data_IF_800993295131
#
_entry.id   IF_800993295131
#
_cell.length_a   1.000
_cell.length_b   1.000
_cell.length_c   1.000
_cell.angle_alpha   90.00
_cell.angle_beta   90.00
_cell.angle_gamma   90.00
#
_symmetry.space_group_name_H-M   'P 1'
#
loop_
_entity.id
_entity.type
_entity.pdbx_description
1 polymer ?
#
# COMPACT_ATOMS: atom_id res chain seq x y z
N UNK A 1 8.09 17.27 38.92
CA UNK A 1 8.05 18.27 38.29
C UNK A 1 7.15 17.72 36.58
N UNK A 2 5.71 18.05 36.23
CA UNK A 2 5.33 17.96 34.96
C UNK A 2 6.39 18.32 34.22
N UNK A 3 7.33 17.51 33.36
CA UNK A 3 7.52 17.98 31.91
C UNK A 3 6.27 18.67 30.92
N UNK A 4 6.79 20.25 30.69
CA UNK A 4 6.17 20.71 29.59
C UNK A 4 5.57 19.80 28.44
N UNK A 5 4.60 19.65 28.49
CA UNK A 5 3.99 19.06 27.04
C UNK A 5 3.69 20.68 26.54
N UNK A 6 5.16 20.60 25.82
CA UNK A 6 5.53 21.32 24.50
C UNK A 6 3.97 21.37 23.41
N UNK A 7 2.81 22.20 23.47
CA UNK A 7 1.69 22.48 23.03
C UNK A 7 2.26 22.55 21.51
N UNK A 8 2.87 21.50 20.55
CA UNK A 8 2.40 21.36 19.49
C UNK A 8 1.35 22.12 18.35
N UNK A 9 1.18 23.25 17.79
CA UNK A 9 0.24 23.64 16.95
C UNK A 9 -0.21 22.32 16.16
N UNK A 10 -1.85 22.13 15.63
CA UNK A 10 -2.64 21.75 14.90
C UNK A 10 -1.77 21.39 13.49
N UNK A 11 -1.61 22.79 13.02
CA UNK A 11 -0.77 22.93 11.71
C UNK A 11 0.48 22.27 11.80
N UNK A 12 1.64 21.92 12.92
CA UNK A 12 2.87 22.11 12.94
C UNK A 12 2.76 20.02 13.37
N UNK A 13 1.50 19.49 13.79
CA UNK A 13 1.11 17.81 13.76
C UNK A 13 0.75 17.45 12.07
N UNK A 14 -0.35 18.61 11.58
CA UNK A 14 -0.57 17.95 10.11
C UNK A 14 0.45 17.99 9.26
N UNK A 15 1.49 18.86 9.39
CA UNK A 15 2.72 18.60 8.75
C UNK A 15 3.89 17.87 8.75
N UNK A 16 4.54 17.61 10.19
CA UNK A 16 5.20 16.58 10.65
C UNK A 16 4.48 15.12 10.23
N UNK A 17 3.30 14.56 10.37
CA UNK A 17 2.51 13.82 10.24
C UNK A 17 2.13 13.65 8.19
N UNK A 18 2.25 14.45 8.08
CA UNK A 18 2.15 14.09 6.35
C UNK A 18 3.44 14.06 5.59
N UNK A 19 4.39 14.45 6.33
CA UNK A 19 5.66 14.42 5.70
C UNK A 19 6.44 12.85 6.05
N UNK A 20 5.79 12.89 7.41
CA UNK A 20 5.99 10.99 7.79
C UNK A 20 4.90 10.07 7.15
N UNK A 21 4.01 10.37 6.69
CA UNK A 21 3.09 9.36 5.39
C UNK A 21 3.70 9.04 4.38
N UNK A 22 4.26 10.33 4.16
CA UNK A 22 5.11 10.55 2.45
C UNK A 22 6.39 9.42 2.83
N UNK A 23 6.72 9.77 4.01
CA UNK A 23 8.37 8.76 4.12
C UNK A 23 7.54 7.33 3.90
N UNK A 24 6.42 6.72 4.68
CA UNK A 24 5.86 5.65 5.02
C UNK A 24 5.35 4.95 3.83
N UNK A 25 5.06 5.96 2.99
CA UNK A 25 3.92 5.86 1.06
C UNK A 25 3.02 5.61 1.68
N UNK A 26 2.32 6.06 2.54
CA UNK A 26 0.74 5.77 2.74
C UNK A 26 0.01 7.89 2.54
N UNK A 27 0.94 8.48 1.67
CA UNK A 27 0.22 9.73 1.05
C UNK A 27 -0.22 9.02 -0.07
N UNK A 28 -0.44 8.29 -0.47
CA UNK A 28 -0.95 7.72 -1.78
C UNK A 28 -2.47 8.00 -1.86
N UNK A 29 -2.76 6.84 -0.43
CA UNK A 29 -4.30 6.61 0.08
C UNK A 29 -4.71 8.40 -0.05
N UNK A 30 -4.30 9.25 0.53
CA UNK A 30 -4.78 10.26 0.74
C UNK A 30 -4.69 11.31 -0.62
N UNK A 31 -4.22 11.11 -1.82
CA UNK A 31 -4.67 11.90 -3.21
C UNK A 31 -5.55 10.97 -4.11
N UNK A 32 -5.91 9.87 -3.90
CA UNK A 32 -6.74 9.09 -4.90
C UNK A 32 -8.30 9.23 -4.27
N UNK A 33 -8.55 9.82 -3.16
CA UNK A 33 -9.92 9.73 -2.81
C UNK A 33 -10.27 11.62 -2.63
N UNK A 34 -9.74 12.17 -2.87
CA UNK A 34 -9.58 13.33 -2.28
C UNK A 34 -10.72 14.50 -3.61
N UNK A 35 -12.07 14.64 -3.84
CA UNK A 35 -12.84 15.46 -4.67
C UNK A 35 -14.05 15.74 -3.95
N UNK A 36 -14.19 15.34 -3.40
CA UNK A 36 -15.70 15.92 -2.73
C UNK A 36 -15.43 16.11 -1.19
N UNK A 37 -14.72 17.21 -0.26
CA UNK A 37 -14.74 17.29 0.70
C UNK A 37 -15.97 17.44 1.70
N UNK A 38 -16.71 17.75 0.75
CA UNK A 38 -18.75 17.70 1.57
C UNK A 38 -19.09 16.35 1.81
N UNK A 39 -18.34 15.32 0.77
CA UNK A 39 -18.70 14.03 1.41
C UNK A 39 -18.15 13.27 2.34
N UNK A 40 -19.04 13.43 3.77
CA UNK A 40 -18.70 12.36 4.96
C UNK A 40 -17.79 11.22 4.65
N UNK A 41 -18.45 10.15 3.83
CA UNK A 41 -18.65 9.08 3.25
C UNK A 41 -17.28 8.66 2.75
N UNK A 42 -17.42 9.53 1.48
CA UNK A 42 -16.12 9.76 0.67
C UNK A 42 -14.97 10.11 1.01
N UNK A 43 -14.94 11.39 2.02
CA UNK A 43 -13.63 11.61 2.54
C UNK A 43 -13.18 10.44 3.85
N UNK A 44 -11.70 9.88 2.79
CA UNK A 44 -11.04 9.37 3.61
C UNK A 44 -10.34 9.27 4.88
N UNK A 45 -10.14 10.67 5.27
CA UNK A 45 -9.73 10.66 6.72
C UNK A 45 -10.85 10.87 7.58
N UNK A 46 -11.90 10.47 7.25
CA UNK A 46 -13.40 10.72 7.97
C UNK A 46 -13.90 9.48 7.94
N UNK A 47 -13.99 8.33 6.77
CA UNK A 47 -14.82 7.32 6.67
C UNK A 47 -14.01 5.86 7.89
N UNK A 48 -12.72 6.43 8.34
CA UNK A 48 -12.23 5.51 9.22
C UNK A 48 -11.60 4.41 7.81
N UNK A 49 -11.35 4.04 6.78
CA UNK A 49 -10.99 3.19 5.70
C UNK A 49 -9.25 3.72 5.74
N UNK A 50 -8.83 4.65 5.80
CA UNK A 50 -7.83 5.14 5.76
C UNK A 50 -6.97 4.88 7.09
N UNK A 51 -7.41 5.08 8.31
CA UNK A 51 -7.06 4.82 9.62
C UNK A 51 -6.84 3.69 9.54
N UNK A 52 -7.83 2.40 9.53
CA UNK A 52 -7.89 1.42 9.76
C UNK A 52 -6.54 0.74 8.79
N UNK A 53 -6.12 0.80 7.33
CA UNK A 53 -5.19 0.43 6.56
C UNK A 53 -4.05 0.73 7.11
N UNK A 54 -3.98 2.14 7.90
CA UNK A 54 -2.55 2.77 8.58
C UNK A 54 -2.32 1.90 9.81
N UNK A 55 -3.46 1.70 10.21
CA UNK A 55 -2.92 1.08 12.08
C UNK A 55 -2.63 -0.48 11.99
N UNK A 56 -3.54 -1.09 10.98
CA UNK A 56 -3.37 -2.49 10.37
C UNK A 56 -2.18 -2.86 9.83
N UNK A 57 -1.80 -2.15 9.05
CA UNK A 57 0.09 -1.87 8.62
C UNK A 57 0.73 -1.76 9.82
N UNK A 58 0.54 -0.74 10.58
CA UNK A 58 1.93 -0.60 11.59
C UNK A 58 1.86 -1.63 12.79
N UNK A 59 0.45 -2.06 12.92
CA UNK A 59 0.22 -3.15 13.97
C UNK A 59 0.62 -4.77 13.49
N UNK A 60 1.10 -5.02 12.47
CA UNK A 60 1.09 -6.20 11.21
C UNK A 60 -0.24 -7.15 12.19
N UNK A 61 -1.70 -6.29 12.03
CA UNK A 61 -2.54 -7.32 12.27
C UNK A 61 -3.25 -7.27 11.35
N UNK A 62 -3.07 -7.80 10.00
CA UNK A 62 -4.02 -7.96 8.83
C UNK A 62 -5.35 -8.39 8.99
N UNK A 63 -5.41 -9.42 10.85
CA UNK A 63 -7.30 -9.73 10.55
C UNK A 63 -8.22 -8.66 10.91
N UNK A 64 -7.93 -7.22 11.16
CA UNK A 64 -8.52 -6.22 11.30
C UNK A 64 -9.20 -5.79 10.05
N UNK A 65 -8.38 -5.34 9.03
CA UNK A 65 -9.35 -5.32 7.61
C UNK A 65 -10.74 -6.26 7.15
N UNK A 66 -10.46 -7.76 7.57
CA UNK A 66 -12.01 -8.33 7.74
C UNK A 66 -13.30 -7.81 8.49
N UNK A 67 -12.97 -6.85 9.17
CA UNK A 67 -14.19 -6.28 9.76
C UNK A 67 -14.20 -5.02 9.60
N UNK A 68 -13.56 -4.59 8.65
CA UNK A 68 -13.80 -2.85 8.21
C UNK A 68 -14.31 -3.05 6.87
N UNK A 69 -15.71 -2.35 7.30
CA UNK A 69 -16.31 -1.80 6.01
C UNK A 69 -15.32 -1.26 4.99
N UNK A 70 -15.06 -1.70 3.65
CA UNK A 70 -13.71 -0.67 2.85
C UNK A 70 -14.60 0.12 2.09
N UNK A 71 -16.23 -0.29 1.68
CA UNK A 71 -17.20 0.87 0.78
C UNK A 71 -17.91 1.41 1.41
N UNK A 72 -17.78 2.21 2.70
CA UNK A 72 -18.85 2.87 3.72
C UNK A 72 -19.74 3.44 2.88
N UNK A 73 -20.91 3.09 3.22
CA UNK A 73 -22.04 3.75 2.23
C UNK A 73 -22.74 4.83 3.21
N UNK A 74 -22.78 4.48 3.99
CA UNK A 74 -23.54 4.67 5.32
C UNK A 74 -22.59 5.63 6.77
N UNK A 75 -22.86 6.24 7.41
CA UNK A 75 -22.48 7.49 9.06
C UNK A 75 -21.74 5.44 8.97
N UNK A 76 -22.65 5.14 9.59
CA UNK A 76 -22.60 4.30 10.58
C UNK A 76 -21.52 3.06 10.24
N UNK A 77 -21.48 2.96 9.11
CA UNK A 77 -20.56 2.32 8.60
C UNK A 77 -18.97 2.68 8.68
N UNK A 78 -18.98 4.33 8.65
CA UNK A 78 -17.49 4.89 9.34
C UNK A 78 -17.72 5.05 10.15
N UNK A 79 -18.50 5.32 11.01
CA UNK A 79 -18.74 5.28 12.88
C UNK A 79 -17.50 4.21 13.70
N UNK A 80 -18.34 3.03 12.71
CA UNK A 80 -17.97 1.38 13.42
C UNK A 80 -16.31 1.27 12.49
N UNK A 81 -15.86 1.71 11.62
CA UNK A 81 -14.93 1.53 10.85
C UNK A 81 -13.71 2.07 12.51
N UNK A 82 -14.17 3.71 12.83
CA UNK A 82 -12.84 4.38 13.58
C UNK A 82 -13.14 3.55 14.79
N UNK A 83 -14.07 3.12 15.14
CA UNK A 83 -14.30 2.99 16.97
C UNK A 83 -13.21 1.57 16.89
N UNK A 84 -13.48 0.54 15.26
CA UNK A 84 -12.92 -0.23 15.43
C UNK A 84 -11.50 0.06 15.51
N UNK A 85 -10.87 0.72 14.98
CA UNK A 85 -9.79 1.32 15.01
C UNK A 85 -8.83 1.66 16.24
N UNK A 86 -10.21 2.87 16.88
CA UNK A 86 -9.64 3.19 18.13
C UNK A 86 -9.81 2.48 19.52
N UNK A 87 -9.92 1.23 19.39
CA UNK A 87 -10.30 -0.38 19.91
C UNK A 87 -9.00 -0.74 19.85
N UNK A 88 -8.54 -0.78 18.85
CA UNK A 88 -7.47 -1.52 18.78
C UNK A 88 -6.21 -0.73 18.97
N UNK A 89 -5.92 0.62 19.00
CA UNK A 89 -4.85 1.26 19.90
C UNK A 89 -4.90 1.10 21.43
N UNK A 90 -6.20 1.19 22.12
CA UNK A 90 -6.37 1.13 23.28
C UNK A 90 -5.34 0.55 23.93
N UNK A 91 -4.28 0.70 24.68
CA UNK A 91 -3.85 -0.46 25.32
C UNK A 91 -2.41 -0.97 24.41
N UNK A 92 -2.59 -0.79 23.23
CA UNK A 92 -1.57 -0.99 22.53
C UNK A 92 -0.47 -0.35 21.90
N UNK A 93 -0.93 1.01 21.91
CA UNK A 93 0.33 2.40 21.66
C UNK A 93 0.07 3.05 23.06
N UNK A 94 1.35 3.81 23.21
CA UNK A 94 1.29 5.45 23.50
C UNK A 94 0.44 6.44 23.15
N UNK A 95 -0.51 6.79 22.84
CA UNK A 95 -1.02 7.69 22.50
C UNK A 95 -2.39 8.45 23.49
N UNK A 96 -2.05 9.69 23.75
CA UNK A 96 -2.87 10.65 24.23
C UNK A 96 -4.11 9.91 24.51
N UNK A 97 -4.99 10.00 25.99
CA UNK A 97 -6.58 10.21 25.91
C UNK A 97 -7.18 10.29 24.89
N UNK A 98 -7.29 11.28 24.66
CA UNK A 98 -8.02 12.97 23.95
C UNK A 98 -8.11 12.73 22.67
N UNK A 99 -7.20 12.16 22.06
CA UNK A 99 -7.54 11.14 20.82
C UNK A 99 -7.84 9.38 20.55
N UNK A 100 -8.08 9.28 21.67
CA UNK A 100 -8.68 7.61 21.91
C UNK A 100 -10.07 7.47 22.42
N UNK A 101 -10.45 8.18 23.54
CA UNK A 101 -11.20 8.11 24.20
C UNK A 101 -12.19 9.05 23.93
N UNK A 102 -13.38 8.94 24.68
CA UNK A 102 -14.82 10.52 24.92
C UNK A 102 -14.96 10.96 23.11
N UNK A 103 -15.89 10.63 22.13
CA UNK A 103 -16.58 10.97 21.12
C UNK A 103 -14.93 11.35 20.48
N UNK A 104 -13.90 10.90 20.48
CA UNK A 104 -12.43 10.50 19.35
C UNK A 104 -13.60 10.21 17.67
N UNK A 105 -14.08 9.35 17.78
CA UNK A 105 -14.54 8.80 16.93
C UNK A 105 -15.81 10.06 16.27
N UNK A 106 -16.21 11.04 17.11
CA UNK A 106 -17.26 11.48 16.45
C UNK A 106 -16.86 12.73 15.99
N UNK A 107 -15.54 13.33 16.59
CA UNK A 107 -15.16 14.42 15.67
C UNK A 107 -13.83 14.73 14.85
N UNK A 108 -13.55 13.00 14.91
CA UNK A 108 -12.90 12.54 13.34
C UNK A 108 -13.96 12.37 12.28
N UNK A 109 -15.31 11.87 12.64
CA UNK A 109 -16.36 11.59 11.62
C UNK A 109 -16.43 13.28 11.26
N UNK A 110 -16.15 14.23 12.32
CA UNK A 110 -17.09 15.84 11.87
C UNK A 110 -15.89 16.30 11.19
N UNK A 111 -14.67 15.99 11.00
CA UNK A 111 -13.36 16.22 10.47
C UNK A 111 -12.61 17.52 10.96
N UNK A 112 -12.90 17.22 12.41
CA UNK A 112 -12.02 17.92 12.84
C UNK A 112 -10.81 17.96 13.40
N UNK A 113 -9.53 18.80 12.90
CA UNK A 113 -8.43 18.67 11.79
C UNK A 113 -7.47 18.19 13.57
N UNK A 114 -7.87 18.61 14.79
CA UNK A 114 -7.09 18.32 15.79
C UNK A 114 -7.34 16.85 16.41
N UNK A 115 -8.40 16.14 16.11
CA UNK A 115 -8.79 14.88 16.11
C UNK A 115 -7.71 13.76 15.40
N UNK A 116 -8.06 13.98 13.92
CA UNK A 116 -7.09 13.19 12.59
C UNK A 116 -6.01 14.03 13.22
N UNK A 117 -5.38 14.65 12.62
CA UNK A 117 -4.06 15.01 12.71
C UNK A 117 -3.03 14.52 14.36
N UNK A 118 -3.93 14.87 15.16
CA UNK A 118 -3.44 14.37 16.55
C UNK A 118 -3.02 13.33 16.25
N UNK A 119 -4.37 12.15 16.11
CA UNK A 119 -4.20 10.57 15.70
C UNK A 119 -2.92 10.22 15.16
N UNK A 120 -2.73 11.08 13.94
CA UNK A 120 -1.91 10.18 13.05
C UNK A 120 -0.58 10.92 13.80
N UNK A 121 -0.32 12.13 14.21
CA UNK A 121 0.94 12.61 14.53
C UNK A 121 1.80 11.93 15.94
N UNK A 122 0.36 11.55 16.99
CA UNK A 122 1.19 10.25 17.85
C UNK A 122 1.30 8.66 17.34
N UNK A 123 0.16 8.46 16.39
CA UNK A 123 0.94 7.22 15.45
C UNK A 123 2.56 7.53 14.81
N UNK A 124 2.78 8.72 14.67
CA UNK A 124 4.42 8.54 13.45
C UNK A 124 5.09 8.33 15.20
N UNK A 125 4.71 9.45 16.32
CA UNK A 125 6.23 9.18 17.49
C UNK A 125 5.76 7.70 18.09
N UNK A 126 4.69 6.85 17.65
CA UNK A 126 4.71 5.61 18.65
C UNK A 126 5.51 4.92 17.56
N UNK A 127 5.87 5.07 15.99
CA UNK A 127 6.40 4.28 14.99
C UNK A 127 7.07 5.20 14.36
N UNK A 128 8.13 5.57 14.84
CA UNK A 128 9.20 6.88 14.05
C UNK A 128 10.07 6.59 12.31
N UNK A 129 9.67 5.42 11.60
CA UNK A 129 9.95 4.80 10.78
C UNK A 129 11.57 4.90 10.97
N UNK A 130 12.17 3.44 10.07
CA UNK A 130 13.34 3.38 9.56
C UNK A 130 13.35 3.85 7.77
N UNK A 131 13.99 5.75 7.91
CA UNK A 131 13.99 6.12 6.87
C UNK A 131 14.67 5.37 6.01
N UNK A 132 14.06 4.99 4.48
CA UNK A 132 14.47 4.10 3.43
C UNK A 132 14.28 5.09 2.78
N UNK A 133 15.68 5.30 2.36
CA UNK A 133 15.74 6.68 1.29
C UNK A 133 15.23 6.54 -0.54
N UNK A 134 14.13 5.88 -0.33
CA UNK A 134 13.54 5.47 -2.45
C UNK A 134 13.85 6.86 -3.17
N UNK A 135 14.13 7.68 -2.51
CA UNK A 135 14.48 9.09 -3.39
C UNK A 135 15.33 9.08 -4.79
N UNK A 136 16.56 7.92 -3.89
CA UNK A 136 17.68 7.83 -4.87
C UNK A 136 17.86 6.98 -6.15
N UNK A 137 16.51 6.15 -6.36
CA UNK A 137 16.68 5.01 -6.88
C UNK A 137 16.14 5.11 -8.48
N UNK A 138 15.43 6.46 -8.79
CA UNK A 138 14.50 6.85 -9.99
C UNK A 138 15.28 7.64 -10.51
N UNK A 139 16.65 8.50 -10.02
CA UNK A 139 16.75 9.61 -10.92
C UNK A 139 18.07 9.37 -11.50
N UNK A 140 18.41 8.19 -12.07
CA UNK A 140 19.47 7.95 -13.23
C UNK A 140 18.82 7.18 -14.15
N UNK A 141 17.83 6.60 -14.07
CA UNK A 141 17.51 5.74 -15.30
C UNK A 141 16.33 6.61 -16.14
N UNK A 142 16.47 5.64 -17.68
CA UNK A 142 14.94 6.08 -18.31
C UNK A 142 14.02 5.26 -17.60
N UNK A 143 12.92 5.81 -16.74
CA UNK A 143 11.84 4.95 -16.10
C UNK A 143 10.92 4.95 -16.81
N UNK A 144 9.43 3.92 -16.71
CA UNK A 144 8.31 3.55 -17.08
C UNK A 144 7.60 5.46 -17.11
N UNK A 145 7.44 5.76 -15.78
CA UNK A 145 6.89 6.86 -15.35
C UNK A 145 7.90 8.06 -15.30
N UNK A 146 7.80 9.28 -14.60
CA UNK A 146 8.64 10.16 -14.11
C UNK A 146 8.29 9.85 -12.48
N UNK A 147 9.42 10.67 -11.98
CA UNK A 147 9.91 10.02 -10.67
C UNK A 147 8.81 9.63 -9.78
N UNK A 148 8.08 10.71 -9.60
CA UNK A 148 7.03 10.71 -8.49
C UNK A 148 5.89 9.60 -8.65
N UNK A 149 5.34 9.53 -10.17
CA UNK A 149 4.43 8.30 -10.36
C UNK A 149 5.35 7.02 -10.12
N UNK A 150 6.54 6.95 -10.65
CA UNK A 150 6.92 5.95 -9.98
C UNK A 150 6.77 5.07 -8.56
N UNK A 151 7.13 6.14 -7.91
CA UNK A 151 7.10 6.07 -6.23
C UNK A 151 5.63 5.43 -6.48
N UNK A 152 4.37 6.59 -6.76
CA UNK A 152 3.05 6.12 -6.50
C UNK A 152 2.66 4.82 -6.82
N UNK A 153 3.27 4.22 -8.16
CA UNK A 153 2.98 2.70 -8.15
C UNK A 153 3.67 1.72 -7.68
N UNK A 154 5.07 2.06 -7.35
CA UNK A 154 5.58 1.11 -5.91
C UNK A 154 4.53 1.32 -5.01
N UNK A 155 4.35 2.16 -4.69
CA UNK A 155 3.44 2.57 -3.24
C UNK A 155 2.28 1.53 -3.04
N UNK A 156 1.45 1.70 -4.18
CA UNK A 156 0.45 0.94 -4.63
C UNK A 156 0.47 -0.37 -5.04
N UNK A 157 1.26 -1.16 -5.38
CA UNK A 157 1.63 -2.29 -5.96
C UNK A 157 2.03 -3.44 -4.09
N UNK A 158 3.09 -2.29 -3.91
CA UNK A 158 3.21 -3.22 -2.15
C UNK A 158 1.71 -2.81 -1.40
N UNK A 159 1.18 -2.15 -1.36
CA UNK A 159 0.42 -1.64 -0.68
C UNK A 159 -1.11 -3.31 -0.90
N UNK A 160 -1.31 -3.07 -2.30
CA UNK A 160 -1.96 -4.33 -2.94
C UNK A 160 -1.78 -5.64 -2.62
N UNK A 161 -0.52 -6.04 -2.79
CA UNK A 161 0.49 -7.35 -2.29
C UNK A 161 0.24 -7.89 -0.89
N UNK A 162 0.07 -6.50 0.16
CA UNK A 162 -0.23 -6.80 1.60
C UNK A 162 -1.28 -7.18 1.74
N UNK A 163 -2.87 -6.16 1.14
CA UNK A 163 -4.11 -6.25 1.51
C UNK A 163 -4.53 -7.53 0.68
N UNK A 164 -4.17 -8.11 -0.33
CA UNK A 164 -4.52 -9.31 -0.41
C UNK A 164 -3.73 -10.68 0.46
N UNK A 165 -2.80 -10.57 1.27
CA UNK A 165 -2.06 -11.75 2.00
C UNK A 165 -0.66 -11.57 1.29
N UNK A 166 -0.52 -11.43 0.24
CA UNK A 166 0.74 -12.05 -0.82
C UNK A 166 2.38 -11.64 -0.01
N UNK A 167 1.99 -10.93 0.67
CA UNK A 167 3.55 -10.03 1.47
C UNK A 167 3.32 -9.76 2.59
N UNK A 168 4.36 -10.52 3.10
CA UNK A 168 3.99 -10.31 5.04
C UNK A 168 5.34 -9.78 5.29
N UNK A 169 5.78 -8.87 5.89
CA UNK A 169 7.01 -8.00 6.54
C UNK A 169 7.14 -7.97 7.93
N UNK A 170 7.83 -8.52 8.44
CA UNK A 170 8.34 -8.05 10.04
C UNK A 170 8.18 -6.93 10.32
N UNK A 171 9.11 -5.79 9.54
CA UNK A 171 8.75 -4.21 9.16
C UNK A 171 7.66 -3.83 8.37
N UNK A 172 6.41 -3.39 9.51
CA UNK A 172 5.35 -2.49 8.74
C UNK A 172 5.97 -1.17 7.97
N UNK A 173 6.74 -0.64 8.23
CA UNK A 173 7.14 0.33 7.30
C UNK A 173 8.17 0.33 6.15
N UNK A 174 8.73 -0.71 5.71
CA UNK A 174 9.21 -0.85 4.49
C UNK A 174 7.96 -1.56 3.20
N UNK A 175 7.82 -0.54 2.65
CA UNK A 175 6.40 -0.05 1.89
C UNK A 175 7.60 0.14 0.33
N UNK A 176 8.72 -0.77 0.20
CA UNK A 176 9.29 -0.24 -0.87
C UNK A 176 9.52 -1.64 -2.33
N UNK A 177 9.95 -1.51 -2.86
CA UNK A 177 10.16 -2.51 -3.88
C UNK A 177 11.40 -3.62 -3.06
N UNK A 178 12.18 -2.70 -2.33
CA UNK A 178 13.22 -3.80 -1.80
C UNK A 178 12.09 -5.20 -0.82
N UNK A 179 11.38 -4.59 -0.05
CA UNK A 179 10.12 -5.72 0.33
C UNK A 179 9.92 -6.69 -0.69
N UNK A 180 9.67 -6.67 -1.77
CA UNK A 180 9.09 -7.82 -2.84
C UNK A 180 10.57 -8.20 -3.77
N UNK A 181 11.33 -7.91 -3.87
CA UNK A 181 12.16 -7.54 -4.87
C UNK A 181 12.88 -9.55 -4.60
N UNK A 182 13.41 -9.55 -3.74
CA UNK A 182 13.49 -10.80 -3.29
C UNK A 182 12.84 -11.92 -4.26
N UNK A 183 11.63 -12.23 -3.37
CA UNK A 183 10.28 -12.84 -3.67
C UNK A 183 10.22 -12.63 -5.33
N UNK A 184 10.46 -11.32 -6.16
CA UNK A 184 10.14 -11.42 -7.61
C UNK A 184 11.13 -11.85 -8.17
N UNK A 185 12.56 -11.78 -7.76
CA UNK A 185 13.56 -12.43 -8.76
C UNK A 185 13.46 -13.74 -8.54
N UNK A 186 13.08 -14.70 -7.46
CA UNK A 186 13.45 -15.43 -7.53
C UNK A 186 12.20 -16.43 -7.80
N UNK A 187 11.28 -15.75 -8.49
CA UNK A 187 9.74 -16.21 -8.78
C UNK A 187 8.71 -16.76 -8.05
N UNK A 188 9.07 -17.04 -6.89
CA UNK A 188 7.69 -17.49 -5.92
C UNK A 188 7.20 -16.73 -5.57
N UNK A 189 7.12 -15.40 -5.69
CA UNK A 189 6.12 -14.21 -4.97
C UNK A 189 5.58 -13.91 -6.17
N UNK A 190 6.21 -13.75 -7.80
CA UNK A 190 5.70 -13.81 -8.78
C UNK A 190 4.38 -15.08 -9.06
N UNK A 191 4.66 -16.62 -8.64
CA UNK A 191 4.16 -17.69 -8.64
C UNK A 191 2.57 -16.98 -7.92
N UNK A 192 2.84 -16.78 -6.47
CA UNK A 192 1.56 -16.61 -5.50
C UNK A 192 0.58 -15.67 -6.08
N UNK A 193 1.13 -14.31 -6.35
CA UNK A 193 0.59 -13.40 -7.05
C UNK A 193 -0.43 -14.25 -8.22
N UNK A 194 0.39 -14.55 -8.99
CA UNK A 194 -0.17 -15.32 -10.69
C UNK A 194 -1.22 -16.13 -10.40
N UNK A 195 -0.93 -17.04 -9.25
CA UNK A 195 -1.87 -18.27 -8.85
C UNK A 195 -3.28 -17.73 -8.10
N UNK A 196 -2.61 -16.40 -7.23
CA UNK A 196 -3.98 -16.13 -6.53
C UNK A 196 -4.55 -15.13 -7.72
N UNK A 197 -4.48 -14.52 -8.72
CA UNK A 197 -5.12 -13.45 -9.42
C UNK A 197 -5.81 -14.45 -10.38
N UNK A 198 -5.50 -15.59 -10.79
CA UNK A 198 -5.83 -16.47 -12.15
C UNK A 198 -6.58 -17.38 -10.94
N UNK A 199 -7.02 -17.51 -9.85
CA UNK A 199 -7.54 -18.55 -9.32
C UNK A 199 -7.32 -20.42 -8.88
N UNK A 200 -5.75 -20.40 -10.13
CA UNK A 200 -5.31 -21.55 -10.71
C UNK A 200 -3.91 -21.86 -9.73
N UNK A 201 -3.75 -22.88 -9.44
CA UNK A 201 -2.70 -23.39 -8.82
C UNK A 201 -0.94 -23.70 -9.73
N UNK A 202 -0.16 -22.98 -9.33
CA UNK A 202 0.97 -22.94 -10.29
C UNK A 202 1.51 -24.54 -9.78
N UNK A 203 1.66 -25.20 -10.48
CA UNK A 203 2.33 -26.65 -9.87
C UNK A 203 3.94 -26.70 -10.35
N UNK A 204 4.42 -27.32 -9.53
CA UNK A 204 5.97 -27.63 -9.48
C UNK A 204 7.27 -26.24 -8.93
N UNK A 205 6.18 -25.25 -8.76
CA UNK A 205 6.91 -23.87 -8.09
C UNK A 205 8.13 -24.71 -6.44
N UNK A 206 9.52 -24.42 -6.98
CA UNK A 206 10.50 -24.24 -6.18
C UNK A 206 10.75 -23.37 -5.03
N UNK A 207 10.02 -23.52 -3.83
CA UNK A 207 10.04 -22.54 -2.82
C UNK A 207 10.87 -21.92 -2.31
N UNK A 208 11.96 -22.68 -2.45
CA UNK A 208 13.61 -22.21 -2.07
C UNK A 208 14.86 -21.81 -3.38
N UNK A 209 14.31 -21.31 -3.72
CA UNK A 209 15.40 -21.70 -5.03
C UNK A 209 16.75 -21.56 -4.77
N UNK A 210 17.82 -22.23 -5.00
CA UNK A 210 19.24 -21.72 -4.41
C UNK A 210 19.94 -21.02 -5.92
N UNK A 211 19.65 -21.56 -7.59
CA UNK A 211 20.31 -21.45 -8.24
C UNK A 211 19.30 -20.60 -9.55
N UNK A 212 19.86 -19.76 -10.34
CA UNK A 212 19.45 -19.06 -10.95
C UNK A 212 18.31 -19.90 -12.29
N UNK A 213 18.83 -21.16 -12.43
CA UNK A 213 17.68 -21.58 -13.29
C UNK A 213 16.39 -22.53 -12.45
N UNK A 214 16.72 -22.76 -11.25
CA UNK A 214 14.94 -22.68 -10.43
C UNK A 214 14.54 -21.70 -10.07
N UNK A 215 15.01 -20.06 -10.37
CA UNK A 215 14.11 -18.63 -10.09
C UNK A 215 13.88 -18.63 -11.44
N UNK A 216 14.65 -18.66 -12.40
CA UNK A 216 14.12 -18.36 -13.94
C UNK A 216 12.97 -19.37 -14.16
N UNK A 217 12.93 -20.69 -13.59
CA UNK A 217 11.92 -21.93 -13.95
C UNK A 217 10.78 -21.18 -13.41
N UNK A 218 10.70 -20.84 -12.11
CA UNK A 218 9.62 -19.90 -11.37
C UNK A 218 9.03 -19.25 -12.36
N UNK A 219 9.83 -18.14 -12.27
CA UNK A 219 9.34 -17.19 -13.35
C UNK A 219 8.60 -17.40 -14.74
N UNK A 220 9.42 -18.12 -15.66
CA UNK A 220 8.60 -18.57 -16.60
C UNK A 220 7.04 -19.06 -16.73
N UNK A 221 7.41 -20.37 -14.83
CA UNK A 221 5.57 -20.72 -14.90
C UNK A 221 4.92 -19.70 -15.37
N UNK A 222 5.07 -19.06 -14.26
CA UNK A 222 4.15 -17.49 -13.52
C UNK A 222 4.11 -16.96 -15.40
N UNK A 223 5.01 -16.18 -15.95
CA UNK A 223 4.48 -15.94 -17.09
C UNK A 223 3.62 -16.62 -18.43
N UNK A 224 4.54 -17.89 -18.49
CA UNK A 224 3.67 -18.58 -19.40
C UNK A 224 1.83 -18.92 -18.68
N UNK A 225 1.65 -18.81 -18.19
CA UNK A 225 -0.06 -18.37 -17.55
C UNK A 225 -0.68 -17.40 -17.74
N UNK A 226 0.20 -15.78 -17.41
CA UNK A 226 -0.25 -14.95 -18.26
C UNK A 226 -0.07 -14.69 -19.55
N UNK A 227 0.77 -15.08 -20.43
CA UNK A 227 0.96 -14.90 -21.85
C UNK A 227 -0.53 -15.25 -22.79
N UNK A 228 -0.95 -16.57 -22.18
CA UNK A 228 -2.62 -17.21 -22.34
C UNK A 228 -3.69 -16.44 -22.19
N UNK A 229 -3.83 -14.88 -21.52
CA UNK A 229 -4.36 -14.08 -21.07
C UNK A 229 -4.23 -12.65 -22.19
N UNK A 230 -5.71 -13.10 -23.34
CA UNK A 230 -5.64 -11.78 -24.14
C UNK A 230 -6.27 -10.38 -23.42
N UNK A 231 -6.57 -10.38 -22.48
CA UNK A 231 -7.16 -9.39 -21.74
C UNK A 231 -6.03 -8.42 -20.52
N UNK A 232 -4.70 -9.01 -20.77
CA UNK A 232 -3.11 -8.57 -20.32
C UNK A 232 -2.40 -7.89 -21.42
N UNK A 233 -2.03 -6.52 -20.94
CA UNK A 233 -0.28 -5.70 -21.61
C UNK A 233 0.56 -7.17 -21.86
N UNK A 234 1.22 -7.52 -23.29
CA UNK A 234 2.17 -8.37 -22.98
C UNK A 234 3.61 -8.02 -23.20
N UNK A 235 3.58 -6.60 -23.05
CA UNK A 235 4.88 -5.83 -23.01
C UNK A 235 5.93 -6.78 -22.39
N UNK A 236 5.79 -6.75 -20.80
CA UNK A 236 6.82 -7.40 -19.62
C UNK A 236 6.91 -8.86 -19.43
N UNK A 237 5.61 -9.40 -20.62
CA UNK A 237 5.44 -10.96 -20.26
C UNK A 237 6.85 -11.48 -20.71
N UNK A 238 7.74 -11.22 -21.59
CA UNK A 238 9.19 -11.76 -21.95
C UNK A 238 10.18 -11.40 -21.24
N UNK A 239 10.04 -10.88 -20.51
CA UNK A 239 11.44 -10.25 -19.72
C UNK A 239 11.50 -11.05 -18.40
N UNK A 240 11.51 -12.33 -18.48
CA UNK A 240 12.08 -13.25 -17.70
C UNK A 240 13.36 -12.98 -17.01
N UNK A 241 14.45 -12.65 -18.02
CA UNK A 241 15.75 -12.17 -17.36
C UNK A 241 15.36 -11.07 -16.63
N UNK A 242 14.97 -10.28 -17.12
CA UNK A 242 14.95 -8.61 -16.63
C UNK A 242 14.34 -9.01 -15.01
N UNK A 243 12.98 -9.75 -15.13
CA UNK A 243 12.70 -10.21 -13.75
C UNK A 243 13.67 -10.57 -12.83
N UNK A 244 14.58 -11.92 -13.43
CA UNK A 244 15.92 -12.28 -12.43
C UNK A 244 17.15 -11.75 -12.21
N UNK A 245 16.85 -10.12 -13.09
CA UNK A 245 17.65 -9.42 -13.29
C UNK A 245 17.44 -8.28 -11.82
N UNK A 246 16.54 -8.23 -11.29
CA UNK A 246 15.79 -7.41 -10.89
C UNK A 246 15.33 -5.82 -11.35
N UNK A 247 15.14 -5.76 -12.66
CA UNK A 247 15.09 -4.74 -13.22
C UNK A 247 13.73 -4.24 -13.02
N UNK A 248 13.87 -3.10 -12.31
CA UNK A 248 12.57 -2.64 -11.44
C UNK A 248 11.54 -1.92 -12.53
N UNK A 249 11.63 -1.60 -14.12
CA UNK A 249 11.07 -1.16 -14.77
C UNK A 249 9.91 -2.51 -15.30
N UNK A 250 10.52 -3.40 -15.12
CA UNK A 250 9.96 -4.73 -15.68
C UNK A 250 9.29 -5.29 -14.55
N UNK A 251 9.80 -4.96 -13.90
CA UNK A 251 9.00 -5.87 -12.13
C UNK A 251 7.68 -5.08 -11.97
N UNK A 252 8.00 -3.74 -12.04
CA UNK A 252 6.78 -2.93 -11.83
C UNK A 252 5.40 -2.67 -12.87
N UNK A 253 6.39 -2.48 -14.47
CA UNK A 253 4.95 -2.46 -15.17
C UNK A 253 4.55 -3.87 -15.35
N UNK A 254 5.23 -5.30 -15.02
CA UNK A 254 4.75 -6.27 -14.79
C UNK A 254 3.39 -6.70 -13.71
N UNK A 255 3.74 -6.11 -12.46
CA UNK A 255 2.67 -6.24 -10.84
C UNK A 255 1.66 -5.54 -11.48
N UNK A 256 1.86 -3.94 -12.17
CA UNK A 256 0.88 -2.94 -12.66
C UNK A 256 -0.08 -3.51 -13.77
N UNK A 257 0.31 -4.45 -14.87
CA UNK A 257 -0.72 -5.42 -15.51
C UNK A 257 -1.14 -6.24 -15.35
N UNK A 258 -1.08 -6.95 -13.97
CA UNK A 258 -1.38 -7.89 -13.01
C UNK A 258 -2.61 -7.84 -11.84
N UNK A 259 -2.30 -6.17 -11.59
CA UNK A 259 -2.84 -5.77 -10.90
C UNK A 259 -4.38 -5.00 -11.71
N UNK A 260 -4.38 -4.66 -13.17
CA UNK A 260 -4.79 -3.81 -13.87
C UNK A 260 -5.95 -5.30 -14.30
N UNK A 261 -5.48 -6.36 -14.57
CA UNK A 261 -6.25 -7.60 -14.89
C UNK A 261 -6.81 -8.08 -13.79
N UNK A 262 -6.47 -7.74 -12.65
CA UNK A 262 -7.69 -8.57 -11.49
C UNK A 262 -8.25 -7.43 -11.14
N UNK A 263 -8.46 -6.06 -11.24
CA UNK A 263 -9.69 -4.77 -11.10
C UNK A 263 -10.13 -5.03 -12.63
N UNK A 264 -10.00 -5.80 -13.31
CA UNK A 264 -10.93 -6.03 -14.65
C UNK A 264 -10.82 -4.49 -15.22
N UNK A 265 -10.13 -4.26 -15.48
CA UNK A 265 -9.25 -2.67 -16.29
C UNK A 265 -9.10 -3.14 -17.28
N UNK A 266 -9.26 -2.28 -18.30
CA UNK A 266 -8.27 -2.47 -19.79
C UNK A 266 -6.89 -2.65 -19.51
N UNK A 267 -6.42 -3.34 -20.35
CA UNK A 267 -4.94 -3.50 -20.75
C UNK A 267 -4.31 -2.12 -20.73
N UNK A 268 -2.88 -1.76 -20.78
CA UNK A 268 -2.17 -0.45 -20.88
C UNK A 268 -2.42 -0.60 -22.41
N UNK A 269 -2.83 0.70 -23.17
CA UNK A 269 -2.68 0.25 -24.17
C UNK A 269 -1.19 0.98 -24.99
N UNK A 270 -0.19 1.87 -24.49
CA UNK A 270 1.08 1.76 -24.59
C UNK A 270 1.63 2.12 -23.57
N UNK A 271 3.33 1.81 -23.51
CA UNK A 271 4.44 2.32 -22.66
C UNK A 271 4.93 3.70 -22.95
N UNK A 272 5.04 4.74 -21.96
CA UNK A 272 5.39 5.87 -22.58
C UNK A 272 4.72 7.04 -21.86
N UNK A 273 5.61 8.08 -21.83
CA UNK A 273 5.40 9.07 -20.67
C UNK A 273 3.69 10.13 -21.07
N UNK A 274 3.46 9.75 -21.36
CA UNK A 274 1.66 9.98 -21.64
C UNK A 274 0.65 9.58 -20.94
N UNK A 275 0.86 8.22 -20.30
CA UNK A 275 -0.43 8.13 -19.52
C UNK A 275 0.24 7.99 -18.01
N UNK A 276 -0.83 7.72 -17.19
CA UNK A 276 -0.37 8.27 -16.12
C UNK A 276 -0.49 6.18 -15.16
N UNK A 277 0.29 6.41 -14.18
CA UNK A 277 0.28 4.75 -13.98
C UNK A 277 -0.82 4.40 -12.86
N UNK A 278 -1.10 3.22 -13.34
CA UNK A 278 -2.44 2.07 -12.87
C UNK A 278 -2.21 2.09 -11.06
N UNK A 279 -2.75 2.89 -10.22
CA UNK A 279 -2.30 2.81 -8.33
C UNK A 279 -3.98 1.76 -8.10
N UNK A 280 -4.76 1.08 -8.68
CA UNK A 280 -5.77 0.40 -8.09
C UNK A 280 -6.81 1.10 -8.22
N UNK A 281 -7.90 0.17 -8.47
CA UNK A 281 -9.11 0.52 -7.41
C UNK A 281 -9.09 -0.05 -6.62
N UNK A 282 -8.91 0.91 -5.66
CA UNK A 282 -8.56 0.49 -4.17
C UNK A 282 -10.25 -0.03 -3.51
N UNK A 283 -9.95 -0.96 -3.05
CA UNK A 283 -11.42 -2.22 -2.51
C UNK A 283 -11.94 -0.89 -1.78
#
# INVERSE_FOLDING_TARGET
MPKYETNVSVSDMESEARSWLRQINFDVLLTHRTHDHNDLIRDVLRNGVFLAELVTTLLLKQSLMKNVNVTPTRIEDARDNIELVLSMLKGTVNIPSRYLYDASAEKILRGEKDAIWGLVYYLMKCFPGSIHNTNQHYNKSKTLYPPEQMRQLEQALVFWLRSVGLCVSSDPMLTCLEMIESGMRNGVLLCDVVSFVLGEKIIGVCRSPKVAASCLSNINRSLELLRKRKSMTQEFLWGDKDVLDGNRNVILGLLEDVYRYYDHVQPRVHTGHRGAPYLGKIP
#
